data_IF_696765788579
#
_entry.id   IF_696765788579
#
_cell.length_a   1.000
_cell.length_b   1.000
_cell.length_c   1.000
_cell.angle_alpha   90.00
_cell.angle_beta   90.00
_cell.angle_gamma   90.00
#
_symmetry.space_group_name_H-M   'P 1'
#
loop_
_entity.id
_entity.type
_entity.pdbx_description
1 polymer ?
#
# COMPACT_ATOMS: atom_id res chain seq x y z
N UNK A 1 -20.71 20.87 5.84
CA UNK A 1 -20.18 19.44 5.08
C UNK A 1 -19.68 19.02 6.09
N UNK A 2 -20.35 17.66 6.20
CA UNK A 2 -19.74 16.77 7.32
C UNK A 2 -19.27 15.53 6.94
N UNK A 3 -18.17 15.14 7.76
CA UNK A 3 -16.58 14.43 7.24
C UNK A 3 -17.73 13.11 6.97
N UNK A 4 -18.73 12.60 7.02
CA UNK A 4 -19.09 11.70 6.52
C UNK A 4 -19.64 11.87 4.61
N UNK A 5 -19.65 13.38 4.43
CA UNK A 5 -20.58 13.63 2.76
C UNK A 5 -18.99 13.61 2.18
N UNK A 6 -17.76 13.99 3.02
CA UNK A 6 -16.82 14.52 2.55
C UNK A 6 -16.07 13.04 1.91
N UNK A 7 -16.02 11.79 3.15
CA UNK A 7 -15.72 10.48 2.45
C UNK A 7 -16.17 9.79 2.02
N UNK A 8 -17.78 10.05 1.77
CA UNK A 8 -18.43 8.97 -0.05
C UNK A 8 -18.34 9.81 -0.93
N UNK A 9 -18.07 11.33 -1.14
CA UNK A 9 -17.69 11.73 -2.59
C UNK A 9 -16.17 11.17 -2.51
N UNK A 10 -15.04 11.14 -1.99
CA UNK A 10 -14.25 11.05 -2.09
C UNK A 10 -14.07 9.34 -1.92
N UNK A 11 -14.67 8.66 -1.86
CA UNK A 11 -14.54 7.17 -2.55
C UNK A 11 -15.09 6.75 -3.16
N UNK A 12 -16.63 7.47 -3.99
CA UNK A 12 -17.23 7.43 -5.40
C UNK A 12 -16.13 7.74 -6.38
N UNK A 13 -15.62 8.95 -6.10
CA UNK A 13 -14.17 9.72 -6.94
C UNK A 13 -13.36 8.08 -7.53
N UNK A 14 -12.52 8.10 -6.34
CA UNK A 14 -11.72 6.75 -6.39
C UNK A 14 -12.12 5.85 -6.72
N UNK A 15 -13.38 5.49 -6.87
CA UNK A 15 -13.67 4.11 -7.53
C UNK A 15 -14.12 4.54 -8.82
N UNK A 16 -14.73 5.87 -9.11
CA UNK A 16 -14.67 6.15 -10.61
C UNK A 16 -13.32 5.90 -11.51
N UNK A 17 -12.34 6.13 -10.87
CA UNK A 17 -10.81 6.32 -11.49
C UNK A 17 -10.02 5.08 -11.01
N UNK A 18 -10.43 3.99 -10.52
CA UNK A 18 -10.47 2.53 -10.34
C UNK A 18 -11.35 1.88 -11.67
N UNK A 19 -11.71 1.96 -11.43
CA UNK A 19 -12.99 1.17 -12.65
C UNK A 19 -12.68 1.78 -14.24
N UNK A 20 -12.31 2.84 -14.14
CA UNK A 20 -11.75 3.91 -15.42
C UNK A 20 -10.63 2.85 -15.75
N UNK A 21 -9.56 2.25 -15.36
CA UNK A 21 -8.62 1.60 -15.08
C UNK A 21 -8.42 0.50 -16.50
N UNK A 22 -6.90 1.13 -17.51
CA UNK A 22 -7.12 -0.10 -19.19
C UNK A 22 -5.73 -0.75 -18.87
N UNK A 23 -5.66 -1.89 -18.68
CA UNK A 23 -6.97 -3.09 -18.89
C UNK A 23 -7.34 -2.78 -17.22
N UNK A 24 -8.88 -2.92 -17.37
CA UNK A 24 -9.38 -3.48 -15.50
C UNK A 24 -8.25 -4.01 -14.46
N UNK A 25 -8.11 -3.82 -13.81
CA UNK A 25 -7.29 -4.47 -12.37
C UNK A 25 -7.74 -5.78 -12.19
N UNK A 26 -6.87 -7.04 -12.31
CA UNK A 26 -7.38 -8.38 -12.11
C UNK A 26 -7.09 -8.60 -10.31
N UNK A 27 -5.90 -7.87 -9.26
CA UNK A 27 -5.66 -8.02 -8.28
C UNK A 27 -5.19 -6.33 -7.48
N UNK A 28 -4.80 -6.42 -6.44
CA UNK A 28 -3.82 -5.80 -5.49
C UNK A 28 -2.68 -5.95 -5.48
N UNK A 29 -1.49 -5.64 -5.20
CA UNK A 29 -1.52 -3.59 -5.75
C UNK A 29 -1.71 -3.92 -7.19
N UNK A 30 -1.81 -2.67 -7.75
CA UNK A 30 -1.98 -2.44 -9.13
C UNK A 30 -1.48 -0.95 -9.54
N UNK A 31 0.01 -1.02 -10.02
CA UNK A 31 1.21 -0.50 -10.15
C UNK A 31 0.92 -0.34 -11.26
N UNK A 32 1.07 0.86 -11.73
CA UNK A 32 1.34 1.32 -13.25
C UNK A 32 2.75 2.31 -13.80
N UNK A 33 3.07 2.19 -14.28
CA UNK A 33 4.38 3.18 -14.92
C UNK A 33 4.29 3.18 -16.33
N UNK A 34 4.30 4.72 -16.73
CA UNK A 34 3.70 5.51 -17.92
C UNK A 34 2.79 4.54 -18.65
N UNK A 35 1.65 4.36 -18.23
CA UNK A 35 0.40 3.63 -18.40
C UNK A 35 0.40 2.12 -19.05
N UNK A 36 1.79 1.59 -18.16
CA UNK A 36 2.07 -0.24 -18.21
C UNK A 36 1.77 -0.42 -17.29
N UNK A 37 0.66 -1.56 -16.69
CA UNK A 37 0.69 -1.95 -15.34
C UNK A 37 2.19 -3.42 -15.17
N UNK A 38 2.71 -3.65 -13.85
CA UNK A 38 3.24 -4.20 -14.03
C UNK A 38 3.39 -5.44 -13.29
N UNK A 39 1.96 -5.66 -12.72
CA UNK A 39 1.74 -7.06 -12.53
C UNK A 39 3.06 -7.58 -11.02
N UNK A 40 3.15 -8.71 -11.30
CA UNK A 40 4.14 -9.40 -10.48
C UNK A 40 5.45 -8.38 -10.07
N UNK A 41 5.97 -7.57 -11.32
CA UNK A 41 7.37 -7.02 -11.08
C UNK A 41 7.07 -5.79 -10.26
N UNK A 42 6.03 -5.59 -9.56
CA UNK A 42 6.09 -4.21 -9.03
C UNK A 42 6.95 -4.16 -8.04
N UNK A 43 7.52 -5.05 -7.37
CA UNK A 43 8.55 -4.49 -5.94
C UNK A 43 9.99 -3.96 -7.02
N UNK A 44 10.30 -4.46 -8.37
CA UNK A 44 11.02 -3.57 -8.91
C UNK A 44 10.45 -1.77 -9.25
N UNK A 45 9.68 -1.65 -8.78
CA UNK A 45 9.32 0.08 -9.22
C UNK A 45 10.12 1.11 -9.51
N UNK A 46 11.36 0.96 -8.67
CA UNK A 46 12.58 1.85 -9.10
C UNK A 46 13.09 1.71 -10.48
N UNK A 47 13.16 0.44 -10.82
CA UNK A 47 13.75 0.17 -12.11
C UNK A 47 12.57 0.12 -13.36
N UNK A 48 11.77 0.16 -13.33
CA UNK A 48 10.38 0.37 -13.93
C UNK A 48 10.63 2.05 -14.40
N UNK A 49 10.29 2.87 -13.03
CA UNK A 49 10.17 3.91 -13.43
C UNK A 49 12.32 4.78 -14.04
N UNK A 50 13.03 4.30 -13.96
CA UNK A 50 14.30 4.40 -14.52
C UNK A 50 14.58 4.55 -15.48
N UNK A 51 14.37 3.41 -15.91
CA UNK A 51 13.86 2.81 -17.70
C UNK A 51 13.07 3.43 -18.18
N UNK A 52 11.68 4.10 -17.36
CA UNK A 52 10.50 5.02 -17.83
C UNK A 52 11.18 6.09 -18.37
N UNK A 53 12.14 6.64 -17.43
CA UNK A 53 12.53 8.11 -17.70
C UNK A 53 13.42 8.54 -19.16
N UNK A 54 12.78 9.55 -19.79
CA UNK A 54 12.95 10.13 -20.71
C UNK A 54 14.25 11.32 -20.94
N UNK A 55 14.28 11.79 -19.59
CA UNK A 55 15.82 12.86 -19.82
C UNK A 55 17.22 12.53 -19.99
N UNK A 56 17.50 13.68 -19.92
CA UNK A 56 18.96 13.33 -20.40
C UNK A 56 19.96 13.16 -19.02
N UNK A 57 19.83 14.24 -18.16
CA UNK A 57 20.25 14.48 -16.56
C UNK A 57 19.40 13.35 -15.75
N UNK A 58 19.86 11.97 -16.11
CA UNK A 58 19.53 10.54 -15.23
C UNK A 58 19.91 10.64 -14.08
N UNK A 59 18.68 10.84 -12.35
CA UNK A 59 18.82 11.20 -11.13
C UNK A 59 19.69 9.82 -10.74
N UNK A 60 20.97 10.60 -10.12
CA UNK A 60 21.20 9.94 -9.33
C UNK A 60 21.01 8.22 -8.99
N UNK A 61 19.61 8.27 -8.33
CA UNK A 61 19.19 7.13 -7.58
C UNK A 61 18.75 6.19 -8.65
N UNK A 62 19.17 6.51 -10.20
CA UNK A 62 18.52 5.65 -11.50
C UNK A 62 20.35 4.97 -11.82
N UNK A 63 21.11 5.46 -11.55
CA UNK A 63 22.67 4.90 -11.75
C UNK A 63 23.00 4.10 -10.84
N UNK A 64 22.69 3.68 -9.46
CA UNK A 64 23.09 2.91 -8.65
C UNK A 64 22.45 0.94 -8.73
N UNK A 65 21.96 1.11 -9.94
CA UNK A 65 21.49 -0.42 -10.35
C UNK A 65 22.25 -1.66 -10.27
N UNK A 66 22.24 -2.11 -9.16
CA UNK A 66 20.98 -3.02 -9.19
C UNK A 66 19.86 -3.48 -7.77
N UNK A 67 19.08 -3.07 -7.79
CA UNK A 67 18.57 -3.30 -6.88
C UNK A 67 17.78 -4.94 -6.87
N UNK A 68 18.52 -5.87 -7.47
CA UNK A 68 18.30 -6.72 -7.37
C UNK A 68 18.77 -7.20 -5.98
N UNK A 69 17.87 -7.91 -5.03
CA UNK A 69 18.45 -8.61 -3.49
C UNK A 69 18.26 -6.87 -3.08
N UNK A 70 17.40 -6.04 -2.44
CA UNK A 70 16.83 -5.79 -1.09
C UNK A 70 16.45 -7.64 -0.87
N UNK A 71 17.23 -8.66 -0.53
CA UNK A 71 17.22 -9.72 0.52
C UNK A 71 15.95 -9.55 0.96
N UNK A 72 14.83 -10.62 0.50
CA UNK A 72 13.66 -10.68 1.36
C UNK A 72 14.41 -10.71 3.12
N UNK A 73 13.94 -9.21 3.60
CA UNK A 73 14.39 -9.21 4.51
C UNK A 73 13.21 -9.59 5.51
N UNK A 74 13.73 -11.25 5.87
CA UNK A 74 12.39 -12.11 6.07
C UNK A 74 11.70 -11.03 7.26
N UNK A 75 10.54 -11.04 7.05
CA UNK A 75 9.68 -9.61 8.09
C UNK A 75 9.81 -10.43 9.42
N UNK A 76 10.84 -9.20 10.25
CA UNK A 76 11.11 -9.43 11.41
C UNK A 76 9.95 -9.85 12.58
N UNK A 77 9.51 -10.69 12.83
CA UNK A 77 8.42 -10.96 13.39
C UNK A 77 8.04 -10.03 14.27
N UNK A 78 8.94 -9.21 14.46
CA UNK A 78 9.05 -8.20 15.85
C UNK A 78 8.96 -6.76 15.10
N UNK A 79 8.29 -6.91 13.61
CA UNK A 79 7.64 -5.30 13.29
C UNK A 79 6.50 -5.06 14.28
N UNK A 80 6.31 -4.00 15.29
CA UNK A 80 5.66 -3.49 15.75
C UNK A 80 4.27 -3.03 15.23
N UNK A 81 3.09 -4.42 14.88
CA UNK A 81 2.28 -3.92 14.57
C UNK A 81 0.95 -3.34 15.44
N UNK A 82 0.68 -1.83 15.11
CA UNK A 82 -0.40 -1.35 16.08
C UNK A 82 -1.80 -2.24 16.15
N UNK A 83 -2.28 -2.74 16.66
CA UNK A 83 -3.87 -3.46 17.07
C UNK A 83 -4.59 -2.50 18.22
N UNK A 84 -5.63 -2.05 17.17
CA UNK A 84 -6.43 -1.61 18.40
C UNK A 84 -6.85 -2.68 19.71
N UNK A 85 -6.87 -2.30 20.94
CA UNK A 85 -7.43 -2.69 21.92
C UNK A 85 -8.61 -3.01 22.05
N UNK A 86 -9.00 -4.16 21.74
CA UNK A 86 -10.44 -5.06 22.55
C UNK A 86 -10.51 -4.63 23.69
N UNK A 87 -11.83 -4.01 24.18
CA UNK A 87 -12.35 -3.72 25.48
C UNK A 87 -12.54 -5.18 25.99
N UNK A 88 -11.81 -5.78 26.89
CA UNK A 88 -12.50 -7.08 27.27
C UNK A 88 -13.17 -6.70 28.72
N UNK A 89 -14.49 -6.68 28.69
CA UNK A 89 -15.16 -6.11 30.06
C UNK A 89 -15.04 -7.41 30.32
N UNK A 90 -13.74 -7.34 31.60
CA UNK A 90 -14.23 -8.06 33.04
C UNK A 90 -15.45 -7.92 33.67
N UNK A 91 -16.27 -9.35 33.74
CA UNK A 91 -17.74 -9.16 34.50
C UNK A 91 -16.92 -9.40 36.25
N UNK A 92 -16.99 -7.95 36.78
CA UNK A 92 -17.13 -8.22 38.41
C UNK A 92 -17.18 -8.88 39.09
N UNK A 93 -17.26 -10.15 39.86
CA UNK A 93 -17.62 -10.96 40.43
C UNK A 93 -17.39 -10.37 41.66
N UNK A 94 -18.64 -9.67 42.35
CA UNK A 94 -18.74 -9.35 43.50
C UNK A 94 -19.98 -10.02 44.15
N UNK A 95 -20.18 -11.30 44.78
CA UNK A 95 -19.97 -11.07 46.54
C UNK A 95 -19.70 -12.04 47.01
N UNK A 96 -18.88 -11.96 48.17
CA UNK A 96 -18.98 -13.20 49.29
C UNK A 96 -18.11 -11.96 50.50
N UNK A 97 -18.82 -12.29 52.15
CA UNK A 97 -18.69 -13.52 52.61
C UNK A 97 -19.88 -13.36 53.28
N UNK A 98 -20.23 -14.94 54.26
CA UNK A 98 -19.33 -15.30 55.07
C UNK A 98 -19.94 -16.67 55.26
#
# INVERSE_FOLDING_TARGET
MDFFELFMQLELQYAAETSALHPPHTYVPWVVVDEKPLYEDYEKFVTHVCKAYKGTAVPDACKALPFETIAKEKANPDGRVCYAEEKTTQQQKVENPL
#
